data_IF_163921111492
#
_entry.id   IF_163921111492
#
_cell.length_a   1.000
_cell.length_b   1.000
_cell.length_c   1.000
_cell.angle_alpha   90.00
_cell.angle_beta   90.00
_cell.angle_gamma   90.00
#
_symmetry.space_group_name_H-M   'P 1'
#
loop_
_entity.id
_entity.type
_entity.pdbx_description
1 polymer ?
#
# COMPACT_ATOMS: atom_id res chain seq x y z
N UNK A 1 21.93 9.99 -3.39
CA UNK A 1 21.31 8.66 -2.77
C UNK A 1 20.07 8.73 -2.39
N UNK A 2 19.49 8.53 -3.78
CA UNK A 2 17.49 9.04 -3.17
C UNK A 2 17.12 8.46 -1.86
N UNK A 3 16.45 9.64 -1.31
CA UNK A 3 16.08 9.05 0.21
C UNK A 3 14.77 8.80 0.50
N UNK A 4 14.42 7.68 -0.13
CA UNK A 4 13.17 6.88 -0.01
C UNK A 4 12.30 7.03 1.33
N UNK A 5 11.13 8.12 1.10
CA UNK A 5 10.73 8.70 2.61
C UNK A 5 9.46 7.49 3.02
N UNK A 6 9.56 7.26 4.36
CA UNK A 6 8.53 6.40 5.01
C UNK A 6 7.05 6.88 4.76
N UNK A 7 6.45 6.11 4.13
CA UNK A 7 4.74 5.97 4.32
C UNK A 7 3.96 6.88 5.24
N UNK A 8 3.20 7.67 5.04
CA UNK A 8 2.47 8.07 6.24
C UNK A 8 1.33 7.59 6.07
N UNK A 9 0.89 7.68 4.86
CA UNK A 9 -0.67 6.91 4.66
C UNK A 9 -0.31 6.26 3.14
N UNK A 10 -0.94 5.39 3.26
CA UNK A 10 -0.98 4.65 1.86
C UNK A 10 -2.44 4.30 1.37
N UNK A 11 -3.24 4.49 0.65
CA UNK A 11 -4.72 4.15 -0.05
C UNK A 11 -4.89 3.09 -1.36
N UNK A 12 -5.20 2.28 -0.66
CA UNK A 12 -5.48 1.16 -1.50
C UNK A 12 -7.05 1.15 -1.94
N UNK A 13 -7.18 0.72 -3.61
CA UNK A 13 -8.23 0.58 -3.73
C UNK A 13 -8.81 -0.99 -4.20
N UNK A 14 -9.66 -1.66 -3.98
CA UNK A 14 -10.13 -3.16 -4.63
C UNK A 14 -10.06 -3.10 -6.12
N UNK A 15 -8.80 -3.68 -6.42
CA UNK A 15 -9.77 -3.93 -8.17
C UNK A 15 -10.31 -5.00 -8.33
N UNK A 16 -10.26 -6.13 -7.72
CA UNK A 16 -11.45 -7.02 -7.87
C UNK A 16 -12.42 -6.87 -6.58
N UNK A 17 -14.15 -7.72 -7.43
CA UNK A 17 -14.93 -7.39 -6.82
C UNK A 17 -14.87 -8.95 -5.78
N UNK A 18 -14.30 -9.65 -6.51
CA UNK A 18 -14.88 -11.02 -5.73
C UNK A 18 -13.80 -11.54 -5.35
N UNK A 19 -12.76 -10.55 -4.60
CA UNK A 19 -12.08 -11.56 -3.62
C UNK A 19 -12.35 -11.27 -2.35
N UNK A 20 -12.65 -12.25 -1.35
CA UNK A 20 -12.76 -12.45 -0.14
C UNK A 20 -12.22 -11.23 0.66
N UNK A 21 -13.15 -11.25 1.98
CA UNK A 21 -12.64 -10.19 2.78
C UNK A 21 -11.26 -9.91 3.74
N UNK A 22 -10.92 -11.48 3.70
CA UNK A 22 -9.68 -11.40 4.49
C UNK A 22 -8.31 -11.11 4.07
N UNK A 23 -8.30 -10.33 2.91
CA UNK A 23 -7.12 -10.15 2.18
C UNK A 23 -6.20 -8.66 2.83
N UNK A 24 -6.94 -7.83 3.60
CA UNK A 24 -6.79 -6.26 4.06
C UNK A 24 -5.48 -6.43 4.99
N UNK A 25 -5.69 -8.15 5.47
CA UNK A 25 -4.74 -8.46 6.76
C UNK A 25 -3.61 -8.70 5.77
N UNK A 26 -3.26 -9.94 4.75
CA UNK A 26 -2.77 -10.24 3.92
C UNK A 26 -1.75 -9.19 3.24
N UNK A 27 -2.43 -8.10 2.41
CA UNK A 27 -1.61 -6.89 1.75
C UNK A 27 -0.84 -5.96 3.09
N UNK A 28 -1.19 -5.87 4.38
CA UNK A 28 -0.65 -5.38 5.12
C UNK A 28 0.63 -5.27 5.33
N UNK A 29 0.61 -7.48 5.55
CA UNK A 29 2.24 -8.17 6.02
C UNK A 29 2.92 -8.33 4.77
N UNK A 30 2.19 -8.09 3.17
CA UNK A 30 2.94 -8.71 2.18
C UNK A 30 3.69 -6.86 1.73
N UNK A 31 3.21 -6.05 2.21
CA UNK A 31 4.06 -4.45 2.03
C UNK A 31 5.02 -4.24 2.88
N UNK A 32 4.53 -4.59 4.16
CA UNK A 32 5.47 -4.12 5.34
C UNK A 32 6.80 -4.31 4.93
N UNK A 33 8.09 -3.24 5.14
CA UNK A 33 9.23 -3.40 4.55
C UNK A 33 9.19 -3.16 2.90
N UNK A 34 8.01 -3.02 2.37
CA UNK A 34 8.88 -2.92 0.86
C UNK A 34 8.15 -1.13 0.42
N UNK A 35 9.27 -0.51 -0.46
CA UNK A 35 8.96 0.29 -1.09
C UNK A 35 7.79 -0.09 -2.15
N UNK A 36 6.94 0.59 -2.51
CA UNK A 36 6.00 1.31 -3.28
C UNK A 36 5.25 2.35 -3.96
N UNK A 37 4.56 2.05 -5.06
CA UNK A 37 4.33 3.68 -5.70
C UNK A 37 2.79 3.73 -6.18
N UNK A 38 2.46 4.55 -6.57
CA UNK A 38 0.93 4.89 -6.99
C UNK A 38 0.67 3.84 -8.41
N UNK A 39 -0.27 3.08 -8.43
CA UNK A 39 -0.11 1.88 -10.05
C UNK A 39 0.08 0.87 -9.49
N UNK A 40 0.66 0.35 -8.16
CA UNK A 40 1.31 -1.09 -7.76
C UNK A 40 0.00 -1.60 -7.35
N UNK A 41 0.14 -3.18 -7.64
CA UNK A 41 -0.91 -3.91 -7.48
C UNK A 41 -0.17 -4.71 -6.44
N UNK A 42 -1.16 -5.19 -5.65
CA UNK A 42 -0.63 -6.09 -4.42
C UNK A 42 -2.05 -7.00 -3.84
N UNK A 43 -2.06 -8.12 -4.31
CA UNK A 43 -2.84 -9.36 -3.93
C UNK A 43 -4.41 -8.91 -5.30
N UNK A 44 -5.10 -8.21 -4.78
CA UNK A 44 -6.54 -7.71 -4.92
C UNK A 44 -6.47 -6.18 -5.05
N UNK A 45 -5.93 -5.06 -4.51
CA UNK A 45 -5.55 -4.03 -4.38
C UNK A 45 -5.02 -3.61 -5.00
N UNK A 46 -4.68 -2.28 -5.79
CA UNK A 46 -3.74 -1.06 -6.24
C UNK A 46 -3.67 0.03 -5.09
N UNK A 47 -2.57 0.41 -5.36
CA UNK A 47 -2.12 1.54 -4.65
C UNK A 47 -2.23 2.75 -5.08
N UNK A 48 -3.37 3.38 -4.83
CA UNK A 48 -4.26 4.67 -5.57
C UNK A 48 -3.55 5.99 -5.05
N UNK A 49 -2.75 6.10 -3.62
CA UNK A 49 -2.37 6.94 -3.41
C UNK A 49 -1.31 6.82 -2.16
N UNK A 50 -0.21 7.44 -2.48
CA UNK A 50 0.70 7.79 -1.25
C UNK A 50 1.23 8.97 -0.74
N UNK A 51 1.36 8.86 0.67
CA UNK A 51 2.13 10.15 1.95
C UNK A 51 2.99 9.79 1.98
N UNK A 52 4.29 10.98 1.94
CA UNK A 52 4.13 11.61 0.84
C UNK A 52 4.09 10.81 -0.98
N UNK A 53 3.59 11.63 -1.51
CA UNK A 53 3.63 11.10 -3.01
C UNK A 53 4.90 10.91 -3.57
N UNK A 54 4.70 9.66 -4.23
CA UNK A 54 5.98 8.92 -4.69
C UNK A 54 6.35 7.66 -4.59
N UNK A 55 8.04 7.03 -4.80
CA UNK A 55 8.29 5.77 -3.56
C UNK A 55 8.30 5.99 -2.33
N UNK A 56 7.31 5.48 -1.80
CA UNK A 56 7.56 5.45 -0.24
C UNK A 56 8.00 4.15 0.10
N UNK A 57 8.40 3.88 1.36
CA UNK A 57 9.01 2.64 1.85
C UNK A 57 7.63 2.60 3.14
N UNK A 58 6.92 1.39 3.13
CA UNK A 58 5.76 0.59 3.84
C UNK A 58 6.73 0.30 4.96
N UNK A 59 5.92 1.35 6.38
CA UNK A 59 6.38 0.32 7.55
C UNK A 59 5.36 0.25 9.00
N UNK A 60 5.90 0.18 10.17
CA UNK A 60 4.76 -0.39 10.60
C UNK A 60 3.82 1.12 11.53
N UNK A 61 4.36 2.25 11.20
CA UNK A 61 3.39 3.03 11.31
C UNK A 61 2.79 3.81 10.55
N UNK A 62 2.79 3.13 9.00
CA UNK A 62 1.77 3.52 7.60
C UNK A 62 0.70 3.10 7.93
N UNK A 63 -0.26 4.46 8.04
CA UNK A 63 -2.24 4.32 7.95
C UNK A 63 -2.08 3.78 6.50
N UNK A 64 -2.66 2.48 6.59
CA UNK A 64 -3.36 1.69 5.25
C UNK A 64 -5.22 2.19 4.98
N UNK A 65 -5.20 3.11 4.57
CA UNK A 65 -6.71 3.45 4.29
C UNK A 65 -7.20 2.37 2.98
N UNK A 66 -8.10 1.86 3.13
CA UNK A 66 -8.99 1.10 1.84
C UNK A 66 -10.33 1.59 1.53
N UNK A 67 -10.70 1.39 0.16
CA UNK A 67 -11.46 2.39 -0.53
C UNK A 67 -12.12 0.95 -1.49
#
# INVERSE_FOLDING_TARGET
MAEISSARELTLRKFNRMAPPFHRHIVRSRLLGKTCQVGDRFVVFEVVRTVPEGLVLVTEQTLFRFE
#
